data_IF_135299953847
#
_entry.id   IF_135299953847
#
_cell.length_a   1.000
_cell.length_b   1.000
_cell.length_c   1.000
_cell.angle_alpha   90.00
_cell.angle_beta   90.00
_cell.angle_gamma   90.00
#
_symmetry.space_group_name_H-M   'P 1'
#
loop_
_entity.id
_entity.type
_entity.pdbx_description
1 polymer ?
#
# COMPACT_ATOMS: atom_id res chain seq x y z
N UNK A 1 10.46 13.80 -13.35
CA UNK A 1 9.96 12.86 -11.93
C UNK A 1 11.31 12.16 -12.11
N UNK A 2 10.75 11.18 -10.59
CA UNK A 2 12.09 10.65 -10.03
C UNK A 2 11.56 9.01 -9.57
N UNK A 3 12.36 7.92 -9.37
CA UNK A 3 12.59 7.01 -9.25
C UNK A 3 12.60 6.99 -7.38
N UNK A 4 11.68 6.79 -6.95
CA UNK A 4 11.78 6.77 -5.36
C UNK A 4 11.36 5.32 -4.72
N UNK A 5 12.43 5.05 -4.13
CA UNK A 5 12.24 3.37 -3.45
C UNK A 5 11.93 3.39 -1.78
N UNK A 6 10.59 2.84 -2.03
CA UNK A 6 9.38 3.18 -1.11
C UNK A 6 9.35 1.72 -0.13
N UNK A 7 10.22 1.55 1.14
CA UNK A 7 9.93 0.51 2.23
C UNK A 7 8.43 0.53 2.93
N UNK A 8 7.47 -0.13 3.34
CA UNK A 8 6.53 -0.39 3.84
C UNK A 8 6.21 -1.47 4.83
N UNK A 9 5.50 -0.84 5.61
CA UNK A 9 4.84 -2.22 6.75
C UNK A 9 3.34 -1.74 6.71
N UNK A 10 2.96 -3.07 6.31
CA UNK A 10 1.38 -3.37 6.83
C UNK A 10 0.88 -4.39 7.33
N UNK A 11 1.92 -5.00 8.28
CA UNK A 11 1.67 -6.12 9.14
C UNK A 11 0.30 -5.99 10.20
N UNK A 12 -0.42 -4.80 10.25
CA UNK A 12 -1.31 -4.36 11.33
C UNK A 12 -2.43 -4.64 10.44
N UNK A 13 -2.80 -4.92 9.16
CA UNK A 13 -3.56 -5.05 8.60
C UNK A 13 -3.32 -6.87 6.92
N UNK A 14 -2.18 -7.10 7.58
CA UNK A 14 -1.79 -8.05 6.64
C UNK A 14 -3.10 -9.29 6.23
N UNK A 15 -3.61 -9.85 7.93
CA UNK A 15 -4.05 -11.15 7.53
C UNK A 15 -5.14 -10.87 6.79
N UNK A 16 -6.10 -9.47 7.08
CA UNK A 16 -7.05 -9.74 5.76
C UNK A 16 -6.65 -9.19 4.78
N UNK A 17 -5.62 -8.74 4.36
CA UNK A 17 -4.89 -8.88 2.72
C UNK A 17 -4.87 -9.95 1.74
N UNK A 18 -4.40 -11.28 3.03
CA UNK A 18 -4.26 -12.45 2.87
C UNK A 18 -5.64 -12.84 2.21
N UNK A 19 -6.36 -12.63 2.07
CA UNK A 19 -7.76 -13.20 2.17
C UNK A 19 -8.31 -12.77 0.75
N UNK A 20 -7.91 -11.75 -0.05
CA UNK A 20 -8.10 -10.60 -1.05
C UNK A 20 -6.74 -11.16 -2.24
N UNK A 21 -5.87 -12.46 -1.86
CA UNK A 21 -4.49 -12.28 -2.99
C UNK A 21 -4.06 -11.20 -3.25
N UNK A 22 -3.52 -10.15 -2.60
CA UNK A 22 -2.93 -9.21 -3.60
C UNK A 22 -1.41 -9.90 -3.51
N UNK A 23 -1.17 -10.39 -4.71
CA UNK A 23 0.24 -11.00 -4.35
C UNK A 23 1.20 -9.68 -4.22
N UNK A 24 1.24 -8.33 -4.52
CA UNK A 24 2.58 -7.32 -4.40
C UNK A 24 2.00 -7.30 -2.94
N UNK A 25 1.47 -7.15 -2.16
CA UNK A 25 1.63 -7.19 -0.77
C UNK A 25 1.12 -8.54 -0.12
N UNK A 26 1.46 -9.49 0.22
CA UNK A 26 1.64 -10.76 0.70
C UNK A 26 2.62 -10.97 1.74
N UNK A 27 3.38 -9.88 1.50
CA UNK A 27 4.09 -9.90 2.41
C UNK A 27 4.11 -9.06 3.68
N UNK A 28 4.31 -9.28 4.86
CA UNK A 28 4.14 -7.78 6.10
C UNK A 28 5.00 -6.62 5.73
N UNK A 29 6.27 -6.83 5.22
CA UNK A 29 7.50 -5.67 4.99
C UNK A 29 7.93 -5.72 3.58
N UNK A 30 7.51 -4.81 2.60
CA UNK A 30 7.89 -5.01 1.34
C UNK A 30 8.68 -3.75 0.89
N UNK A 31 9.04 -3.83 -0.54
CA UNK A 31 9.87 -2.32 -1.11
C UNK A 31 9.62 -2.64 -2.56
N UNK A 32 9.07 -1.18 -2.89
CA UNK A 32 8.17 -0.61 -3.74
C UNK A 32 9.15 0.12 -4.65
N UNK A 33 8.97 0.11 -5.96
CA UNK A 33 9.58 1.63 -6.90
C UNK A 33 8.69 2.16 -7.44
N UNK A 34 8.56 3.58 -7.01
CA UNK A 34 7.75 4.13 -7.71
C UNK A 34 8.28 5.47 -8.18
N UNK A 35 7.51 5.71 -9.68
CA UNK A 35 7.34 7.26 -10.31
C UNK A 35 7.05 8.49 -9.97
N UNK A 36 7.25 9.14 -9.55
CA UNK A 36 6.75 10.18 -8.78
C UNK A 36 7.25 11.59 -8.80
N UNK A 37 6.58 12.76 -8.81
CA UNK A 37 7.31 13.95 -8.53
C UNK A 37 8.34 14.46 -7.21
N UNK A 38 7.40 14.12 -6.14
CA UNK A 38 7.57 14.23 -4.67
C UNK A 38 7.52 13.20 -4.16
N UNK A 39 8.37 13.03 -3.23
CA UNK A 39 8.29 11.90 -1.95
C UNK A 39 6.53 11.80 -1.39
N UNK A 40 6.03 12.83 -1.12
CA UNK A 40 4.59 12.57 -0.80
C UNK A 40 3.40 12.00 -1.71
N UNK A 41 3.80 12.30 -3.13
CA UNK A 41 3.08 11.95 -4.01
C UNK A 41 3.40 10.18 -4.52
N UNK A 42 4.86 9.93 -4.06
CA UNK A 42 5.10 8.27 -4.38
C UNK A 42 4.48 7.97 -3.53
N UNK A 43 4.55 8.23 -1.77
CA UNK A 43 3.75 7.67 -0.99
C UNK A 43 2.21 7.37 -1.12
N UNK A 44 1.83 8.42 -1.55
CA UNK A 44 0.10 8.33 -1.86
C UNK A 44 -0.33 7.43 -2.88
N UNK A 45 0.62 7.23 -4.04
CA UNK A 45 1.03 6.47 -5.06
C UNK A 45 0.71 4.54 -4.33
N UNK A 46 1.58 4.83 -3.61
CA UNK A 46 1.34 3.25 -2.92
C UNK A 46 0.27 2.10 -2.22
N UNK A 47 -0.45 3.66 -1.26
CA UNK A 47 -1.31 3.88 -0.43
C UNK A 47 -2.60 3.65 -1.24
N UNK A 48 -3.06 4.30 -2.43
CA UNK A 48 -3.91 4.32 -3.69
C UNK A 48 -3.82 2.79 -4.83
N UNK A 49 -2.57 2.47 -4.35
CA UNK A 49 -2.33 1.08 -5.54
C UNK A 49 -3.23 -0.27 -4.64
N UNK A 50 -2.75 -0.05 -2.79
CA UNK A 50 -3.49 -0.96 -2.42
C UNK A 50 -5.18 -1.15 -2.12
N UNK A 51 -5.37 0.39 -1.64
CA UNK A 51 -6.70 0.32 -2.12
C UNK A 51 -7.49 0.77 -3.09
N UNK A 52 -7.06 0.46 -4.48
CA UNK A 52 -7.73 0.30 -5.54
C UNK A 52 -7.27 -1.04 -5.89
N UNK A 53 -6.71 -1.86 -5.49
CA UNK A 53 -6.46 -3.39 -5.60
C UNK A 53 -7.63 -3.43 -5.16
N UNK A 54 -7.81 -3.62 -3.91
CA UNK A 54 -8.55 -4.19 -2.94
C UNK A 54 -9.83 -4.09 -3.42
N UNK A 55 -10.15 -2.66 -3.60
CA UNK A 55 -11.93 -2.51 -4.39
C UNK A 55 -12.06 -2.68 -5.44
N UNK A 56 -10.87 -3.23 -6.43
CA UNK A 56 -11.09 -3.89 -7.62
C UNK A 56 -11.29 -5.32 -7.38
N UNK A 57 -10.72 -6.21 -6.66
CA UNK A 57 -11.25 -7.34 -6.00
C UNK A 57 -12.71 -7.43 -5.59
N UNK A 58 -12.76 -6.63 -4.47
CA UNK A 58 -14.65 -7.28 -4.08
C UNK A 58 -14.64 -5.41 -2.83
N UNK A 59 -16.08 -4.90 -4.13
CA UNK A 59 -16.33 -3.57 -2.81
C UNK A 59 -17.56 -4.05 -2.11
N UNK A 60 -16.91 -4.54 -1.06
CA UNK A 60 -18.27 -4.46 0.13
C UNK A 60 -18.00 -3.38 1.30
N UNK A 61 -19.07 -3.62 2.10
CA UNK A 61 -18.40 -2.72 3.39
C UNK A 61 -17.15 -2.97 4.00
N UNK A 62 -17.16 -4.14 4.14
CA UNK A 62 -15.86 -5.11 4.90
C UNK A 62 -14.50 -4.33 3.81
N UNK A 63 -14.19 -4.63 2.72
CA UNK A 63 -13.01 -4.08 2.04
C UNK A 63 -13.26 -2.40 2.05
N UNK A 64 -14.38 -1.92 2.00
CA UNK A 64 -14.38 0.00 2.47
C UNK A 64 -13.71 -0.13 4.07
N UNK A 65 -14.19 -0.52 5.18
CA UNK A 65 -13.83 -0.63 6.11
C UNK A 65 -12.00 -0.61 6.32
N UNK A 66 -11.67 -1.88 5.62
CA UNK A 66 -10.29 -2.15 5.33
C UNK A 66 -9.69 -1.30 5.11
N UNK A 67 -9.76 -0.48 4.01
CA UNK A 67 -9.21 0.92 3.25
C UNK A 67 -9.32 1.89 4.07
N UNK A 68 -10.01 1.95 5.20
CA UNK A 68 -9.79 2.74 5.81
C UNK A 68 -8.81 2.76 7.02
N UNK A 69 -8.78 1.20 7.64
CA UNK A 69 -7.61 0.67 8.39
C UNK A 69 -6.67 0.91 7.75
N UNK A 70 -5.79 0.35 6.46
CA UNK A 70 -4.78 0.78 5.55
C UNK A 70 -4.34 2.33 5.45
N UNK A 71 -5.60 3.44 5.36
CA UNK A 71 -5.56 4.74 5.43
C UNK A 71 -4.60 4.85 6.67
N UNK A 72 -4.73 4.86 8.18
CA UNK A 72 -4.80 5.03 9.33
C UNK A 72 -3.31 3.83 9.58
N UNK A 73 -3.17 3.00 9.38
CA UNK A 73 -2.24 1.93 9.98
C UNK A 73 -1.22 1.42 8.86
N UNK A 74 -1.32 1.85 7.75
CA UNK A 74 -0.30 1.55 6.63
C UNK A 74 0.80 2.84 7.33
N UNK A 75 2.04 2.03 7.43
CA UNK A 75 3.68 2.92 7.40
C UNK A 75 3.92 2.99 6.22
N UNK A 76 5.08 4.25 6.13
CA UNK A 76 5.38 3.90 5.27
C UNK A 76 7.14 4.05 6.18
N UNK A 77 8.22 3.39 6.49
CA UNK A 77 9.02 3.23 6.88
C UNK A 77 10.61 3.86 6.38
N UNK A 78 10.62 3.59 5.03
CA UNK A 78 11.73 4.77 4.48
C UNK A 78 11.30 4.76 3.44
N UNK A 79 11.72 5.97 2.48
CA UNK A 79 11.75 6.40 1.48
C UNK A 79 13.40 6.98 0.91
N UNK A 80 13.42 6.16 -0.38
CA UNK A 80 15.38 7.08 -1.17
C UNK A 80 14.65 7.37 -2.31
N UNK A 81 15.41 8.26 -2.88
CA UNK A 81 15.55 8.55 -4.26
C UNK A 81 17.27 8.61 -4.58
N UNK A 82 17.31 7.24 -4.91
CA UNK A 82 18.62 6.43 -5.60
C UNK A 82 19.34 7.17 -7.26
#
# INVERSE_FOLDING_TARGET
MQNYKISIDISSVQRELLDYDLRDFRFPFSTHFVEAANPDEACNMIRNRIINMLLKKEDTTESRLLCERIKREMRIDKIECP
#
